data_IF_348475647898
#
_entry.id   IF_348475647898
#
_cell.length_a   1.000
_cell.length_b   1.000
_cell.length_c   1.000
_cell.angle_alpha   90.00
_cell.angle_beta   90.00
_cell.angle_gamma   90.00
#
_symmetry.space_group_name_H-M   'P 1'
#
loop_
_entity.id
_entity.type
_entity.pdbx_description
1 polymer ?
#
# COMPACT_ATOMS: atom_id res chain seq x y z
N UNK A 1 7.55 -6.56 -4.61
CA UNK A 1 6.71 -7.04 -3.31
C UNK A 1 6.62 -8.66 -3.02
N UNK A 2 6.69 -9.68 -3.45
CA UNK A 2 6.90 -11.06 -3.31
C UNK A 2 7.68 -11.40 -2.84
N UNK A 3 9.28 -11.09 -3.14
CA UNK A 3 10.36 -11.97 -2.44
C UNK A 3 9.95 -11.19 -0.40
N UNK A 4 9.36 -9.98 -0.25
CA UNK A 4 9.68 -9.37 1.35
C UNK A 4 8.24 -10.41 1.87
N UNK A 5 7.26 -11.06 1.11
CA UNK A 5 6.55 -11.26 1.66
C UNK A 5 6.73 -12.87 1.55
N UNK A 6 7.43 -13.44 0.89
CA UNK A 6 8.22 -14.71 0.92
C UNK A 6 9.15 -14.76 2.48
N UNK A 7 9.78 -14.07 2.38
CA UNK A 7 10.68 -14.25 3.72
C UNK A 7 9.77 -13.50 5.06
N UNK A 8 8.67 -13.04 5.26
CA UNK A 8 8.09 -12.70 6.24
C UNK A 8 7.43 -13.98 6.66
N UNK A 9 6.50 -14.77 5.55
CA UNK A 9 5.89 -15.61 6.07
C UNK A 9 7.18 -17.11 6.49
N UNK A 10 8.01 -16.85 5.59
CA UNK A 10 8.97 -18.01 5.86
C UNK A 10 9.57 -18.11 7.25
N UNK A 11 9.75 -16.44 7.61
CA UNK A 11 9.81 -16.49 9.23
C UNK A 11 8.74 -17.05 10.09
N UNK A 12 7.37 -16.60 10.00
CA UNK A 12 6.26 -16.56 10.47
C UNK A 12 6.33 -18.20 10.86
N UNK A 13 6.40 -19.24 10.27
CA UNK A 13 6.06 -20.72 9.96
C UNK A 13 7.53 -21.58 10.60
N UNK A 14 7.27 -23.17 10.76
CA UNK A 14 8.33 -24.04 11.39
C UNK A 14 9.45 -23.91 10.21
N UNK A 15 10.31 -24.37 10.83
CA UNK A 15 11.42 -24.43 9.95
C UNK A 15 11.50 -25.41 8.78
N UNK A 16 10.61 -26.54 9.58
CA UNK A 16 10.26 -27.74 8.29
C UNK A 16 9.15 -27.73 7.25
N UNK A 17 8.42 -26.27 7.62
CA UNK A 17 7.32 -25.80 6.38
C UNK A 17 8.20 -24.94 5.55
N UNK A 18 8.97 -23.96 6.19
CA UNK A 18 9.61 -23.06 5.09
C UNK A 18 9.98 -23.11 3.40
N UNK A 19 10.03 -24.17 3.15
CA UNK A 19 10.17 -24.51 1.95
C UNK A 19 8.82 -24.52 1.13
N UNK A 20 7.79 -25.27 1.67
CA UNK A 20 6.73 -25.48 0.96
C UNK A 20 6.33 -23.82 1.36
N UNK A 21 6.22 -22.83 1.87
CA UNK A 21 5.73 -21.68 1.41
C UNK A 21 6.55 -20.48 0.94
N UNK A 22 7.90 -21.04 0.87
CA UNK A 22 8.79 -20.39 -0.46
C UNK A 22 8.36 -20.55 -1.91
N UNK A 23 8.16 -22.15 -2.40
CA UNK A 23 7.54 -22.69 -3.16
C UNK A 23 5.83 -21.96 -3.50
N UNK A 24 4.83 -21.65 -2.28
CA UNK A 24 3.94 -21.20 -2.84
C UNK A 24 3.96 -19.92 -3.24
N UNK A 25 4.82 -19.28 -2.62
CA UNK A 25 5.31 -17.70 -3.15
C UNK A 25 5.69 -17.67 -4.71
N UNK A 26 6.33 -18.43 -4.68
CA UNK A 26 7.30 -18.13 -6.14
C UNK A 26 6.08 -18.65 -7.07
N UNK A 27 4.93 -19.98 -7.14
CA UNK A 27 3.89 -20.33 -7.63
C UNK A 27 2.84 -19.01 -7.93
N UNK A 28 2.72 -18.29 -6.77
CA UNK A 28 2.09 -17.14 -7.10
C UNK A 28 2.35 -16.11 -8.09
N UNK A 29 3.12 -15.72 -8.40
CA UNK A 29 4.24 -15.05 -9.52
C UNK A 29 3.31 -15.63 -10.58
N UNK A 30 3.56 -17.13 -10.92
CA UNK A 30 3.58 -17.35 -12.32
C UNK A 30 2.49 -17.62 -12.59
N UNK A 31 1.57 -18.66 -11.79
CA UNK A 31 0.07 -18.71 -11.67
C UNK A 31 -0.71 -17.62 -11.90
N UNK A 32 -0.44 -16.49 -10.46
CA UNK A 32 -0.98 -14.94 -10.84
C UNK A 32 -1.31 -14.36 -12.24
N UNK A 33 0.46 -14.38 -13.04
CA UNK A 33 0.60 -13.66 -14.28
C UNK A 33 -0.06 -14.19 -15.40
N UNK A 34 -0.37 -15.60 -15.57
CA UNK A 34 -0.97 -16.76 -16.07
C UNK A 34 -2.69 -16.00 -16.12
N UNK A 35 -2.91 -16.08 -14.90
CA UNK A 35 -4.57 -16.06 -14.55
C UNK A 35 -4.97 -14.57 -15.15
N UNK A 36 -4.01 -13.42 -14.56
CA UNK A 36 -4.15 -11.76 -14.73
C UNK A 36 -4.24 -11.35 -16.29
N UNK A 37 -3.47 -12.67 -16.79
CA UNK A 37 -3.16 -11.91 -18.08
C UNK A 37 -4.02 -12.67 -19.01
N UNK A 38 -4.96 -13.99 -18.78
CA UNK A 38 -5.91 -14.29 -19.70
C UNK A 38 -6.88 -13.88 -19.50
N UNK A 39 -6.90 -13.44 -17.77
CA UNK A 39 -8.70 -13.17 -17.50
C UNK A 39 -8.76 -11.80 -17.28
N UNK A 40 -7.80 -11.65 -16.15
CA UNK A 40 -7.60 -10.39 -14.78
C UNK A 40 -7.43 -9.47 -15.45
N UNK A 41 -7.05 -8.77 -16.19
CA UNK A 41 -7.02 -7.69 -17.32
C UNK A 41 -8.02 -7.47 -17.88
N UNK A 42 -8.65 -8.29 -18.43
CA UNK A 42 -9.64 -8.18 -18.87
C UNK A 42 -11.37 -7.38 -18.05
N UNK A 43 -11.54 -8.44 -17.20
CA UNK A 43 -12.08 -7.95 -15.92
C UNK A 43 -11.98 -6.71 -15.09
N UNK A 44 -10.66 -6.45 -14.93
CA UNK A 44 -10.08 -5.24 -14.08
C UNK A 44 -10.68 -3.62 -15.36
N UNK A 45 -9.68 -4.02 -16.54
CA UNK A 45 -9.95 -2.57 -17.40
C UNK A 45 -10.78 -3.13 -19.31
N UNK A 46 -11.13 -3.79 -18.89
CA UNK A 46 -11.81 -4.44 -20.29
C UNK A 46 -12.38 -3.30 -21.19
N UNK A 47 -11.94 -2.51 -22.48
CA UNK A 47 -12.88 -1.86 -23.03
C UNK A 47 -14.37 -1.98 -22.90
N UNK A 48 -14.90 -1.60 -23.41
CA UNK A 48 -17.08 -1.89 -23.96
C UNK A 48 -17.73 -2.27 -21.90
N UNK A 49 -16.87 -2.06 -21.13
CA UNK A 49 -16.86 -2.39 -19.22
C UNK A 49 -18.51 -1.99 -18.66
N UNK A 50 -19.08 -2.61 -18.28
CA UNK A 50 -20.51 -2.02 -17.30
C UNK A 50 -19.57 -1.90 -16.01
N UNK A 51 -20.67 -1.57 -15.18
CA UNK A 51 -20.69 -1.16 -13.87
C UNK A 51 -19.94 -2.56 -12.92
N UNK A 52 -19.71 -3.10 -13.66
CA UNK A 52 -19.23 -4.50 -12.39
C UNK A 52 -18.43 -5.16 -12.85
N UNK A 53 -18.14 -4.89 -14.31
CA UNK A 53 -16.64 -6.20 -15.38
C UNK A 53 -16.49 -5.42 -15.95
N UNK A 54 -15.56 -5.91 -16.99
CA UNK A 54 -14.67 -5.51 -18.26
C UNK A 54 -14.89 -6.64 -19.29
N UNK A 55 -14.98 -6.86 -20.29
CA UNK A 55 -15.90 -7.64 -21.69
C UNK A 55 -14.67 -7.59 -22.64
N UNK A 56 -13.25 -6.55 -22.29
CA UNK A 56 -12.51 -6.72 -23.62
C UNK A 56 -10.67 -7.20 -23.12
N UNK A 57 -10.08 -7.58 -24.01
CA UNK A 57 -8.66 -7.49 -23.94
C UNK A 57 -8.03 -8.77 -23.38
N UNK A 58 -9.13 -9.91 -23.44
CA UNK A 58 -8.65 -11.17 -23.26
C UNK A 58 -6.96 -11.89 -23.34
N UNK A 59 -6.50 -12.07 -22.89
CA UNK A 59 -5.30 -12.73 -23.01
C UNK A 59 -4.22 -11.40 -23.62
N UNK A 60 -4.44 -10.25 -23.34
CA UNK A 60 -4.17 -9.09 -23.87
C UNK A 60 -4.01 -8.96 -25.41
N UNK A 61 -5.44 -9.28 -25.94
CA UNK A 61 -5.65 -9.32 -27.38
C UNK A 61 -6.32 -8.32 -27.61
N UNK A 62 -5.53 -6.92 -28.89
CA UNK A 62 -6.05 -6.04 -29.17
C UNK A 62 -5.39 -5.16 -28.31
N UNK A 63 -5.02 -5.20 -27.04
CA UNK A 63 -4.60 -4.15 -25.99
C UNK A 63 -3.70 -2.87 -26.83
N UNK A 64 -3.37 -2.10 -26.94
CA UNK A 64 -2.83 -0.76 -26.92
C UNK A 64 -1.38 -1.09 -26.16
N UNK A 65 -0.37 -0.41 -26.93
CA UNK A 65 1.34 -0.90 -26.35
C UNK A 65 1.30 0.04 -25.17
N UNK A 66 1.12 1.51 -24.77
CA UNK A 66 0.66 1.77 -23.74
C UNK A 66 0.35 1.63 -22.99
N UNK A 67 -0.33 -0.09 -22.21
CA UNK A 67 -1.19 -0.21 -21.65
C UNK A 67 -0.77 -1.25 -20.81
N UNK A 68 0.32 -1.85 -21.46
CA UNK A 68 1.17 -3.26 -21.31
C UNK A 68 2.46 -2.71 -20.02
N UNK A 69 2.88 -1.59 -19.59
CA UNK A 69 2.94 -1.29 -17.96
C UNK A 69 1.85 -0.95 -17.15
N UNK A 70 0.66 -0.55 -17.71
CA UNK A 70 -0.28 -0.99 -16.79
C UNK A 70 -0.93 -2.63 -16.53
N UNK A 71 -0.90 -3.21 -17.18
CA UNK A 71 -1.00 -4.99 -17.10
C UNK A 71 -0.01 -5.39 -15.72
N UNK A 72 1.50 -4.46 -16.05
CA UNK A 72 2.75 -5.50 -15.47
C UNK A 72 2.57 -4.67 -13.88
N UNK A 73 1.91 -3.52 -13.72
CA UNK A 73 1.94 -2.73 -12.40
C UNK A 73 0.55 -3.70 -11.50
N UNK A 74 -0.66 -3.71 -12.15
CA UNK A 74 -1.56 -4.49 -11.42
C UNK A 74 -1.81 -5.83 -11.57
N UNK A 75 -0.81 -6.53 -12.35
CA UNK A 75 -0.73 -7.85 -12.03
C UNK A 75 0.11 -8.00 -10.89
N UNK A 76 1.46 -7.62 -10.63
CA UNK A 76 2.09 -7.54 -9.18
C UNK A 76 1.02 -7.24 -8.01
N UNK A 77 0.00 -6.44 -7.90
CA UNK A 77 -0.99 -6.52 -6.89
C UNK A 77 -2.00 -7.26 -6.80
N UNK A 78 -2.37 -8.38 -7.90
CA UNK A 78 -3.06 -9.37 -8.12
C UNK A 78 -2.44 -10.30 -7.54
N UNK A 79 -0.99 -10.60 -7.67
CA UNK A 79 0.12 -11.60 -7.33
C UNK A 79 0.37 -11.64 -5.82
N UNK A 80 0.22 -10.48 -5.06
CA UNK A 80 0.57 -10.14 -3.82
C UNK A 80 -0.75 -10.06 -2.93
N UNK A 81 -1.95 -9.47 -3.31
CA UNK A 81 -3.42 -10.39 -2.53
C UNK A 81 -3.54 -11.83 -2.26
N UNK A 82 -2.56 -12.64 -3.57
CA UNK A 82 -3.10 -14.16 -3.22
C UNK A 82 -1.80 -14.45 -2.05
N UNK A 83 -0.92 -13.64 -1.50
CA UNK A 83 -0.26 -14.43 -0.80
C UNK A 83 -0.29 -13.47 0.34
N UNK A 84 -0.58 -13.00 0.45
CA UNK A 84 -1.78 -12.01 1.86
C UNK A 84 -2.53 -12.94 2.65
N UNK A 85 -3.12 -13.88 1.33
CA UNK A 85 -4.14 -15.04 1.99
C UNK A 85 -3.17 -16.24 2.19
N UNK A 86 -1.97 -16.64 1.29
CA UNK A 86 -1.10 -17.79 2.23
C UNK A 86 -0.43 -17.72 3.18
N UNK A 87 0.00 -15.79 3.63
CA UNK A 87 0.23 -15.73 4.87
C UNK A 87 -0.62 -16.31 5.73
N UNK A 88 -1.85 -16.00 5.66
CA UNK A 88 -2.86 -16.28 6.44
C UNK A 88 -3.46 -17.68 6.86
N UNK A 89 -3.12 -18.06 5.89
CA UNK A 89 -3.59 -19.43 6.39
C UNK A 89 -2.05 -20.75 6.51
N UNK A 90 -0.97 -19.90 6.05
CA UNK A 90 0.04 -20.67 6.67
C UNK A 90 0.22 -22.29 6.42
N UNK A 91 0.51 -22.87 7.89
CA UNK A 91 0.78 -24.09 7.54
C UNK A 91 -0.78 -25.05 7.31
N UNK A 92 -1.76 -24.30 7.31
CA UNK A 92 -3.18 -25.52 7.62
C UNK A 92 -3.59 -25.72 6.21
N UNK A 93 -3.08 -25.03 5.08
CA UNK A 93 -3.49 -25.44 3.41
C UNK A 93 -3.03 -26.49 2.24
N UNK A 94 -3.57 -27.27 2.29
CA UNK A 94 -3.62 -28.36 0.81
C UNK A 94 -3.06 -27.70 -0.03
N UNK A 95 -1.98 -28.23 -0.41
CA UNK A 95 -1.36 -27.81 -1.32
C UNK A 95 -2.34 -27.00 -2.99
N UNK A 96 -2.61 -28.45 -3.25
CA UNK A 96 -3.48 -28.31 -4.38
C UNK A 96 -4.51 -27.52 -4.93
N UNK A 97 -5.51 -27.67 -3.15
CA UNK A 97 -6.60 -26.33 -3.04
C UNK A 97 -6.04 -25.09 -3.29
N UNK A 98 -5.03 -24.65 -2.66
CA UNK A 98 -4.14 -23.01 -2.48
C UNK A 98 -3.86 -23.24 -4.29
N UNK A 99 -3.31 -23.89 -5.09
CA UNK A 99 -2.99 -23.56 -6.76
C UNK A 99 -4.73 -23.09 -7.17
N UNK A 100 -5.52 -23.41 -7.00
CA UNK A 100 -6.56 -23.13 -8.04
C UNK A 100 -7.44 -22.33 -6.83
N UNK A 101 -7.48 -21.94 -5.73
CA UNK A 101 -7.36 -20.87 -5.30
C UNK A 101 -6.98 -19.59 -5.75
N UNK A 102 -5.40 -19.71 -5.93
CA UNK A 102 -4.72 -18.62 -6.35
C UNK A 102 -4.76 -18.23 -7.93
N UNK A 103 -5.08 -19.00 -8.77
CA UNK A 103 -5.82 -18.83 -9.99
C UNK A 103 -6.86 -18.03 -9.99
N UNK A 104 -8.42 -18.52 -8.89
CA UNK A 104 -9.40 -17.85 -8.79
C UNK A 104 -9.17 -16.65 -8.40
N UNK A 105 -8.23 -16.08 -7.35
CA UNK A 105 -8.24 -14.88 -7.13
C UNK A 105 -7.73 -13.70 -7.59
N UNK A 106 -6.97 -14.33 -8.53
CA UNK A 106 -6.09 -13.75 -9.39
C UNK A 106 -6.55 -13.21 -10.57
N UNK A 107 -7.43 -14.24 -11.36
CA UNK A 107 -8.07 -14.29 -12.51
C UNK A 107 -9.66 -13.48 -12.53
N UNK A 108 -10.32 -13.92 -11.35
CA UNK A 108 -11.35 -13.52 -11.17
C UNK A 108 -11.81 -12.33 -10.03
N UNK A 109 -11.43 -12.83 -8.87
CA UNK A 109 -12.00 -12.02 -7.75
C UNK A 109 -11.20 -10.48 -7.59
N UNK A 110 -10.17 -10.63 -7.41
CA UNK A 110 -9.49 -9.40 -7.19
C UNK A 110 -9.29 -8.10 -8.60
N UNK A 111 -8.95 -8.95 -9.66
CA UNK A 111 -10.19 -8.23 -10.74
C UNK A 111 -11.31 -7.69 -10.86
N UNK A 112 -12.47 -7.91 -10.36
CA UNK A 112 -13.63 -7.84 -10.57
C UNK A 112 -13.31 -6.34 -9.08
N UNK A 113 -12.97 -6.80 -8.26
CA UNK A 113 -13.03 -5.36 -7.27
C UNK A 113 -12.03 -4.42 -7.49
N UNK A 114 -10.79 -4.61 -8.73
CA UNK A 114 -10.08 -3.73 -9.07
C UNK A 114 -11.08 -2.80 -9.86
N UNK A 115 -11.75 -3.50 -10.77
CA UNK A 115 -12.56 -3.02 -11.49
C UNK A 115 -14.01 -1.75 -11.13
N UNK A 116 -14.41 -2.11 -10.16
CA UNK A 116 -14.85 -1.32 -9.44
C UNK A 116 -14.68 0.06 -8.66
N UNK A 117 -13.58 -0.81 -8.30
CA UNK A 117 -12.58 0.81 -7.26
C UNK A 117 -11.89 1.75 -8.36
N UNK A 118 -11.18 1.59 -9.64
CA UNK A 118 -10.33 1.83 -10.17
C UNK A 118 -10.54 1.89 -11.71
N UNK A 119 -11.34 1.35 -12.25
CA UNK A 119 -12.03 1.79 -13.75
C UNK A 119 -12.98 2.90 -13.35
N UNK A 120 -12.74 3.55 -14.96
CA UNK A 120 -13.97 4.74 -14.71
C UNK A 120 -15.00 4.64 -14.93
N UNK A 121 -15.38 2.85 -15.57
CA UNK A 121 -16.53 2.38 -15.11
C UNK A 121 -17.63 1.79 -14.11
N UNK A 122 -16.38 1.21 -13.20
CA UNK A 122 -16.98 0.71 -11.99
C UNK A 122 -18.16 1.63 -10.87
N UNK A 123 -18.53 0.98 -10.51
CA UNK A 123 -20.17 1.39 -9.74
C UNK A 123 -19.31 2.22 -7.84
N UNK A 124 -17.87 1.79 -7.66
CA UNK A 124 -17.58 2.12 -6.66
C UNK A 124 -16.92 4.12 -7.05
N UNK A 125 -16.39 3.85 -8.16
CA UNK A 125 -16.20 5.28 -9.09
C UNK A 125 -16.90 5.93 -9.12
N UNK A 126 -17.51 5.62 -10.30
CA UNK A 126 -18.65 6.53 -10.61
C UNK A 126 -19.83 6.91 -9.46
N UNK A 127 -20.28 5.72 -8.38
CA UNK A 127 -21.42 6.50 -7.49
C UNK A 127 -22.70 5.78 -8.04
N UNK A 128 -23.55 5.34 -7.25
CA UNK A 128 -24.94 4.91 -8.04
C UNK A 128 -26.01 5.63 -8.30
N UNK A 129 -26.29 5.66 -9.34
CA UNK A 129 -27.39 6.92 -10.39
C UNK A 129 -28.64 6.19 -10.40
N UNK A 130 -29.56 5.82 -9.39
CA UNK A 130 -31.12 5.55 -9.19
C UNK A 130 -32.10 6.07 -9.70
N UNK A 131 -33.11 5.46 -10.27
CA UNK A 131 -34.29 6.25 -10.87
C UNK A 131 -35.11 5.77 -10.06
N UNK A 132 -36.04 6.79 -8.76
CA UNK A 132 -36.80 6.16 -8.15
C UNK A 132 -38.36 7.17 -9.03
N UNK A 133 -39.33 6.94 -9.28
CA UNK A 133 -40.76 8.12 -9.82
C UNK A 133 -40.54 8.87 -10.38
N UNK A 134 -39.55 8.88 -11.54
CA UNK A 134 -38.95 9.86 -12.81
C UNK A 134 -38.03 10.58 -12.60
N UNK A 135 -37.78 10.31 -11.24
CA UNK A 135 -36.32 11.38 -10.16
C UNK A 135 -35.06 10.59 -10.10
N UNK A 136 -34.11 10.86 -11.55
CA UNK A 136 -33.32 10.21 -11.44
C UNK A 136 -31.70 11.35 -10.07
N UNK A 137 -31.78 10.39 -9.21
CA UNK A 137 -30.98 10.94 -8.27
C UNK A 137 -29.18 10.35 -8.48
N UNK A 138 -28.46 11.26 -8.51
CA UNK A 138 -26.66 10.56 -8.41
C UNK A 138 -26.54 10.93 -7.00
N UNK A 139 -26.20 9.83 -6.45
CA UNK A 139 -25.56 9.96 -5.24
C UNK A 139 -24.14 10.48 -4.95
N UNK A 140 -24.09 11.36 -4.75
CA UNK A 140 -22.77 12.03 -3.83
C UNK A 140 -22.01 10.87 -2.99
N UNK A 141 -20.24 11.29 -3.25
CA UNK A 141 -19.66 10.65 -2.41
C UNK A 141 -20.48 10.70 -1.19
N UNK A 142 -20.58 12.02 -0.34
CA UNK A 142 -21.51 11.74 0.69
C UNK A 142 -22.54 11.48 1.06
N UNK A 143 -23.55 11.37 0.26
CA UNK A 143 -24.53 10.80 0.74
C UNK A 143 -24.39 9.00 0.25
N UNK A 144 -23.77 8.66 -0.39
CA UNK A 144 -22.87 7.10 -0.18
C UNK A 144 -22.14 7.02 0.83
N UNK A 145 -21.38 7.71 1.32
CA UNK A 145 -20.51 7.89 2.59
C UNK A 145 -21.23 7.70 3.65
N UNK A 146 -22.51 8.36 4.07
CA UNK A 146 -23.46 8.27 4.77
C UNK A 146 -24.03 7.24 4.70
N UNK A 147 -24.63 6.57 3.68
CA UNK A 147 -25.11 5.38 3.78
C UNK A 147 -24.46 4.39 4.25
N UNK A 148 -23.22 4.45 3.58
CA UNK A 148 -22.59 2.88 4.37
C UNK A 148 -21.56 3.10 5.51
N UNK A 149 -21.66 4.24 6.15
CA UNK A 149 -21.26 4.13 7.23
C UNK A 149 -22.56 3.52 8.41
N UNK A 150 -23.76 4.16 8.09
CA UNK A 150 -25.14 3.40 8.39
C UNK A 150 -24.99 1.93 8.66
N UNK A 151 -24.55 1.25 7.23
CA UNK A 151 -24.74 0.17 7.01
C UNK A 151 -23.65 -0.75 8.09
N UNK A 152 -22.19 -0.01 8.01
CA UNK A 152 -21.38 -0.72 8.78
C UNK A 152 -22.17 -0.27 10.48
N UNK A 153 -22.27 0.61 10.86
CA UNK A 153 -22.65 0.87 12.28
C UNK A 153 -23.71 -0.39 12.71
N UNK A 154 -24.57 -0.53 11.90
CA UNK A 154 -26.04 -1.50 11.86
C UNK A 154 -25.51 -2.98 12.39
N UNK A 155 -23.95 -3.17 11.28
CA UNK A 155 -23.80 -4.50 11.22
C UNK A 155 -22.92 -4.91 12.66
N UNK A 156 -22.27 -3.11 12.91
CA UNK A 156 -21.34 -3.59 14.05
C UNK A 156 -22.18 -3.88 15.00
N UNK A 157 -23.16 -2.79 15.23
CA UNK A 157 -24.50 -3.71 16.37
C UNK A 157 -24.89 -4.62 16.38
N UNK A 158 -25.32 -5.38 15.34
CA UNK A 158 -25.99 -6.78 15.13
C UNK A 158 -24.96 -7.65 15.67
N UNK A 159 -23.55 -8.18 15.34
CA UNK A 159 -22.49 -8.54 15.80
C UNK A 159 -22.12 -8.34 17.41
N UNK A 160 -22.96 -7.12 18.05
CA UNK A 160 -22.75 -6.79 19.42
C UNK A 160 -21.28 -6.31 19.70
N UNK A 161 -20.89 -5.43 18.31
CA UNK A 161 -19.56 -4.56 18.87
C UNK A 161 -20.27 -3.63 19.44
N UNK A 162 -19.24 -2.61 20.56
CA UNK A 162 -19.61 -1.58 21.22
C UNK A 162 -18.15 -0.56 20.51
N UNK A 163 -18.37 0.53 19.75
CA UNK A 163 -17.23 1.45 19.49
C UNK A 163 -17.44 2.59 20.78
N UNK A 164 -16.05 2.61 20.87
CA UNK A 164 -15.35 3.76 22.11
C UNK A 164 -15.99 5.47 21.23
N UNK A 165 -17.03 6.32 21.10
CA UNK A 165 -17.53 7.04 21.16
C UNK A 165 -16.19 8.41 20.96
N UNK A 166 -15.09 8.07 22.06
CA UNK A 166 -14.31 9.45 22.18
C UNK A 166 -12.84 8.45 21.01
N UNK A 167 -12.71 7.91 20.57
CA UNK A 167 -11.75 7.22 19.47
C UNK A 167 -12.46 7.18 17.83
N UNK A 168 -13.33 7.42 17.73
CA UNK A 168 -14.54 7.51 16.61
C UNK A 168 -14.51 8.88 15.98
N UNK A 169 -13.54 9.00 14.76
CA UNK A 169 -14.22 10.62 14.18
C UNK A 169 -14.79 10.02 12.59
N UNK A 170 -15.70 11.20 12.68
CA UNK A 170 -16.59 10.56 11.55
C UNK A 170 -17.00 11.83 10.47
N UNK A 171 -16.68 11.91 9.59
CA UNK A 171 -17.16 13.24 8.51
C UNK A 171 -16.42 14.09 8.10
N UNK A 172 -14.89 13.51 8.72
CA UNK A 172 -13.75 14.70 8.66
C UNK A 172 -13.25 14.73 7.36
N UNK A 173 -12.11 16.20 7.34
CA UNK A 173 -11.35 16.71 5.79
C UNK A 173 -9.99 15.40 6.22
N UNK A 174 -9.74 15.33 7.58
CA UNK A 174 -8.48 15.00 7.86
C UNK A 174 -8.99 13.86 8.85
N UNK A 175 -7.93 12.60 8.80
CA UNK A 175 -8.00 11.53 9.46
C UNK A 175 -6.27 11.47 9.73
N UNK A 176 -6.23 10.80 10.64
CA UNK A 176 -5.26 9.95 11.50
C UNK A 176 -5.61 8.19 11.33
N UNK A 177 -4.24 8.04 10.61
CA UNK A 177 -4.30 6.37 10.37
C UNK A 177 -2.87 6.24 10.08
N UNK A 178 -2.60 5.21 11.28
CA UNK A 178 -1.09 4.37 11.02
C UNK A 178 0.46 5.31 11.30
N UNK A 179 -0.43 6.88 11.98
CA UNK A 179 0.90 7.64 12.70
C UNK A 179 1.18 8.94 11.28
N UNK A 180 0.22 8.23 10.43
CA UNK A 180 -0.20 9.86 9.46
C UNK A 180 -1.41 10.60 9.78
N UNK A 181 -1.15 11.85 9.13
CA UNK A 181 -2.38 12.29 8.71
C UNK A 181 -2.88 12.21 7.72
N UNK A 182 -3.89 12.49 7.27
CA UNK A 182 -4.35 12.57 5.34
C UNK A 182 -5.65 13.84 5.95
N UNK A 183 -4.85 14.29 4.44
CA UNK A 183 -6.12 15.35 4.07
C UNK A 183 -6.59 15.38 2.86
N UNK A 184 -7.36 16.66 2.40
CA UNK A 184 -7.36 16.82 0.90
C UNK A 184 -6.31 17.64 0.18
N UNK A 185 -4.98 17.84 1.04
CA UNK A 185 -4.00 18.56 0.48
C UNK A 185 -2.73 17.31 0.12
N UNK A 186 -2.68 16.70 0.91
CA UNK A 186 -2.48 15.07 0.98
C UNK A 186 -1.76 14.47 1.99
N UNK A 187 -0.61 13.78 2.52
CA UNK A 187 -0.39 12.97 3.38
C UNK A 187 0.82 13.69 4.41
N UNK A 188 0.60 13.48 5.74
CA UNK A 188 2.20 14.20 6.15
C UNK A 188 2.12 13.50 7.55
N UNK A 189 3.57 13.01 7.86
CA UNK A 189 3.96 12.42 9.17
C UNK A 189 2.58 13.05 10.27
N UNK A 190 2.53 11.79 11.57
CA UNK A 190 1.91 12.93 12.66
C UNK A 190 3.24 13.26 13.52
N UNK A 191 2.81 14.64 13.93
CA UNK A 191 3.59 15.64 14.88
C UNK A 191 4.47 14.70 15.81
N UNK A 192 4.15 14.06 16.48
CA UNK A 192 4.48 12.52 17.82
C UNK A 192 5.33 12.14 16.93
N UNK A 193 5.75 11.60 15.85
CA UNK A 193 6.50 10.58 14.95
C UNK A 193 8.03 11.61 15.06
N UNK A 194 7.36 12.93 14.07
CA UNK A 194 8.44 14.03 14.23
C UNK A 194 8.65 14.51 15.62
N UNK A 195 8.61 14.86 16.59
CA UNK A 195 9.33 15.47 18.17
C UNK A 195 9.83 13.76 18.38
N UNK A 196 9.53 12.90 18.52
CA UNK A 196 10.17 12.13 18.86
C UNK A 196 11.56 11.32 18.00
N UNK A 197 12.13 12.00 16.70
CA UNK A 197 12.89 11.92 16.45
C UNK A 197 13.85 13.39 16.31
N UNK A 198 12.92 14.57 16.72
CA UNK A 198 13.34 15.33 17.13
C UNK A 198 14.29 15.43 18.50
N UNK A 199 13.53 14.82 19.33
CA UNK A 199 13.92 14.70 21.01
C UNK A 199 15.09 13.88 21.31
N UNK A 200 15.53 12.64 19.81
CA UNK A 200 16.49 12.31 20.39
C UNK A 200 17.82 12.41 20.85
N UNK A 201 18.56 11.92 21.80
CA UNK A 201 19.70 12.71 21.83
C UNK A 201 21.05 12.06 21.21
N UNK A 202 22.04 12.51 20.51
CA UNK A 202 22.51 12.24 19.83
C UNK A 202 23.62 10.94 20.35
N UNK A 203 23.41 9.60 19.48
CA UNK A 203 23.95 8.47 19.34
C UNK A 203 24.99 8.47 19.88
N UNK A 204 25.42 7.51 21.10
CA UNK A 204 26.92 7.31 21.75
C UNK A 204 27.58 6.25 21.31
N UNK A 205 26.35 5.24 20.46
CA UNK A 205 27.02 3.57 20.01
C UNK A 205 26.20 3.26 18.52
N UNK A 206 26.55 2.32 18.04
CA UNK A 206 26.35 1.73 16.62
C UNK A 206 24.84 1.09 17.11
N UNK A 207 24.86 0.84 17.72
CA UNK A 207 22.90 0.37 18.05
C UNK A 207 22.48 1.62 18.25
N UNK A 208 22.12 2.57 18.98
CA UNK A 208 21.53 3.96 18.52
C UNK A 208 22.12 4.56 17.56
N UNK A 209 23.04 4.80 16.71
CA UNK A 209 22.88 4.92 15.51
C UNK A 209 22.10 4.30 14.65
N UNK A 210 21.75 2.60 14.76
CA UNK A 210 20.95 1.96 13.87
C UNK A 210 19.37 2.42 14.40
N UNK A 211 19.15 2.76 15.74
CA UNK A 211 17.99 2.74 16.12
C UNK A 211 17.24 4.07 15.15
N UNK A 212 18.14 5.64 15.71
CA UNK A 212 18.09 6.70 14.57
C UNK A 212 17.79 6.74 13.20
N UNK A 213 18.89 6.29 12.66
CA UNK A 213 18.71 5.76 11.34
C UNK A 213 17.36 5.22 10.77
N UNK A 214 16.55 4.40 11.84
CA UNK A 214 15.88 3.41 11.63
C UNK A 214 14.63 4.08 11.23
N UNK A 215 14.62 5.06 12.67
CA UNK A 215 13.31 6.50 12.79
C UNK A 215 13.09 6.89 11.83
N UNK A 216 14.74 7.67 11.33
CA UNK A 216 14.71 8.44 10.26
C UNK A 216 14.16 8.18 8.94
N UNK A 217 14.28 6.85 8.53
CA UNK A 217 13.48 6.01 7.47
C UNK A 217 12.20 6.04 7.42
N UNK A 218 11.71 6.13 8.71
CA UNK A 218 10.17 5.80 8.59
C UNK A 218 9.27 6.78 7.98
N UNK A 219 10.20 8.31 8.58
CA UNK A 219 9.83 9.18 7.77
C UNK A 219 10.41 9.51 6.64
N UNK A 220 11.34 9.13 5.96
CA UNK A 220 11.99 9.46 5.17
C UNK A 220 11.50 9.65 3.20
N UNK A 221 10.01 9.42 3.53
CA UNK A 221 9.72 9.40 2.02
C UNK A 221 8.87 11.31 2.17
N UNK A 222 8.93 11.75 3.14
CA UNK A 222 8.36 13.09 3.50
C UNK A 222 9.70 14.04 3.74
N UNK A 223 10.95 13.73 3.39
CA UNK A 223 12.26 14.75 3.68
C UNK A 223 13.03 14.41 2.05
N UNK A 224 13.43 15.45 1.58
CA UNK A 224 14.10 15.55 0.51
C UNK A 224 16.15 15.30 0.95
N UNK A 225 16.48 14.46 -0.03
CA UNK A 225 17.95 14.50 -0.30
C UNK A 225 18.28 13.80 1.43
N UNK A 226 17.40 13.17 2.18
CA UNK A 226 17.71 12.38 3.16
C UNK A 226 19.11 11.66 3.35
N UNK A 227 19.17 10.60 2.09
CA UNK A 227 20.40 9.69 1.75
C UNK A 227 21.94 10.31 2.01
N UNK A 228 21.55 11.48 1.46
CA UNK A 228 23.27 12.61 1.81
C UNK A 228 23.09 13.07 2.75
N UNK A 229 22.26 13.58 3.37
CA UNK A 229 22.08 13.96 5.04
C UNK A 229 22.65 12.73 6.29
N UNK A 230 22.53 11.87 5.54
CA UNK A 230 22.31 11.25 6.78
C UNK A 230 23.90 9.84 6.72
N UNK A 231 24.29 10.23 5.49
CA UNK A 231 25.91 9.84 5.07
C UNK A 231 26.98 9.45 6.33
N UNK A 232 27.27 10.55 6.72
CA UNK A 232 28.12 10.97 8.00
C UNK A 232 27.60 9.56 9.31
N UNK A 233 26.47 9.59 9.72
CA UNK A 233 25.83 9.18 10.54
C UNK A 233 26.01 7.24 10.16
N UNK A 234 25.16 7.30 8.74
CA UNK A 234 24.87 5.49 8.13
C UNK A 234 26.49 5.43 8.20
N UNK A 235 27.71 5.91 7.55
CA UNK A 235 29.14 5.35 8.07
C UNK A 235 29.53 5.02 9.38
N UNK A 236 29.41 5.59 10.46
CA UNK A 236 29.06 5.01 11.79
C UNK A 236 28.57 3.32 11.90
N UNK A 237 28.00 3.10 10.76
CA UNK A 237 27.04 1.84 11.35
C UNK A 237 27.54 0.36 10.16
N UNK A 238 28.64 0.82 9.70
CA UNK A 238 29.52 0.17 8.64
C UNK A 238 29.92 -1.12 9.18
N UNK A 239 30.27 -2.55 8.96
CA UNK A 239 31.55 -3.25 10.07
C UNK A 239 32.67 -2.67 9.34
N UNK A 240 33.32 -2.69 10.66
CA UNK A 240 34.68 -2.40 10.11
C UNK A 240 35.12 -0.47 10.52
N UNK A 241 34.39 0.16 10.90
CA UNK A 241 34.49 1.43 10.93
C UNK A 241 34.96 1.74 12.30
N UNK A 242 36.12 2.66 12.88
CA UNK A 242 36.01 2.70 14.34
C UNK A 242 34.98 3.37 15.05
N UNK A 243 34.61 3.73 16.05
CA UNK A 243 33.34 4.44 16.14
C UNK A 243 34.19 5.78 16.87
N UNK A 244 33.92 6.77 16.22
CA UNK A 244 33.67 8.42 16.12
C UNK A 244 32.51 9.42 16.30
N UNK A 245 31.94 9.95 17.12
CA UNK A 245 31.42 10.83 16.92
C UNK A 245 31.90 12.38 16.60
N UNK A 246 32.09 13.09 15.84
CA UNK A 246 32.77 14.08 15.78
C UNK A 246 31.72 14.96 14.44
N UNK A 247 32.39 16.25 14.09
CA UNK A 247 31.65 17.71 13.97
C UNK A 247 31.04 17.70 12.78
N UNK A 248 31.10 16.38 12.30
CA UNK A 248 30.85 16.23 10.74
C UNK A 248 29.37 15.37 11.15
N UNK A 249 29.40 14.43 12.18
CA UNK A 249 28.36 13.76 12.43
C UNK A 249 26.98 14.38 13.14
N UNK A 250 27.54 15.46 14.36
CA UNK A 250 27.24 15.96 14.62
C UNK A 250 26.12 16.92 14.09
N UNK A 251 26.59 17.99 12.93
CA UNK A 251 26.34 18.55 11.68
C UNK A 251 25.27 17.68 11.22
N UNK A 252 25.72 16.77 10.55
CA UNK A 252 24.60 15.90 9.89
C UNK A 252 23.22 15.18 10.74
N UNK A 253 23.25 15.39 12.12
CA UNK A 253 22.39 14.52 13.31
C UNK A 253 21.53 16.08 13.07
N UNK A 254 22.12 17.37 13.53
CA UNK A 254 21.10 18.54 13.42
C UNK A 254 20.12 18.40 12.22
N UNK A 255 20.89 18.69 11.06
CA UNK A 255 20.52 18.70 10.00
C UNK A 255 19.52 18.02 9.53
N UNK A 256 19.35 16.43 9.60
CA UNK A 256 18.31 15.56 9.63
C UNK A 256 16.92 15.97 10.49
N UNK A 257 17.21 16.40 11.92
CA UNK A 257 16.53 16.62 12.73
C UNK A 257 15.67 18.24 11.93
N UNK A 258 16.53 19.16 11.52
CA UNK A 258 15.89 20.14 10.94
C UNK A 258 14.75 19.68 9.34
N UNK A 259 15.64 19.01 9.02
CA UNK A 259 14.67 18.63 7.88
C UNK A 259 13.15 17.99 8.05
N UNK A 260 13.61 16.92 8.86
CA UNK A 260 12.29 15.99 9.46
C UNK A 260 11.39 17.15 10.18
N UNK A 261 11.51 18.08 10.88
CA UNK A 261 10.81 19.05 11.64
C UNK A 261 9.61 20.10 10.18
N UNK A 262 10.74 20.08 9.47
CA UNK A 262 10.12 20.85 8.19
C UNK A 262 9.54 19.64 7.16
N UNK A 263 9.13 19.01 7.66
CA UNK A 263 8.54 17.31 6.37
C UNK A 263 7.45 17.79 5.51
N UNK A 264 7.46 17.34 4.13
CA UNK A 264 6.86 18.14 3.09
C UNK A 264 5.20 17.62 3.17
N UNK A 265 4.14 17.56 2.41
CA UNK A 265 3.14 17.24 2.67
C UNK A 265 3.20 16.65 1.15
N UNK A 266 3.29 15.57 1.44
CA UNK A 266 2.80 14.32 0.19
C UNK A 266 1.88 14.34 -0.85
N UNK A 267 1.14 14.81 -1.94
CA UNK A 267 -0.04 14.73 -2.32
C UNK A 267 -0.26 13.21 -2.65
N UNK A 268 -1.84 13.46 -2.86
CA UNK A 268 -2.17 12.00 -3.38
C UNK A 268 -2.27 11.67 -4.63
N UNK A 269 -1.67 10.40 -5.04
CA UNK A 269 -1.91 10.09 -6.50
C UNK A 269 -3.08 10.52 -7.66
N UNK A 270 -2.72 11.26 -8.47
CA UNK A 270 -3.77 11.86 -9.28
C UNK A 270 -3.39 11.02 -11.04
N UNK A 271 -4.76 10.23 -11.45
CA UNK A 271 -4.16 9.68 -12.66
C UNK A 271 -4.20 10.32 -13.62
N UNK A 272 -4.72 11.59 -13.63
CA UNK A 272 -5.09 12.58 -14.76
C UNK A 272 -3.57 13.96 -14.80
N UNK A 273 -2.51 13.46 -13.99
CA UNK A 273 -1.20 14.78 -14.17
C UNK A 273 -0.35 13.75 -14.71
N UNK A 274 0.80 14.23 -15.54
CA UNK A 274 1.41 13.75 -15.61
C UNK A 274 2.48 13.10 -14.62
N UNK A 275 2.98 11.93 -14.61
CA UNK A 275 3.93 11.42 -13.38
C UNK A 275 5.24 11.37 -14.03
N UNK A 276 6.11 12.51 -13.22
CA UNK A 276 7.32 12.51 -13.48
C UNK A 276 8.40 12.37 -12.52
N UNK A 277 9.41 11.68 -13.20
CA UNK A 277 10.40 10.73 -12.25
C UNK A 277 11.95 11.96 -12.37
N UNK A 278 11.95 12.31 -11.18
CA UNK A 278 13.58 12.99 -11.58
C UNK A 278 14.59 12.24 -10.85
N UNK A 279 15.56 11.70 -10.93
CA UNK A 279 16.48 10.66 -10.70
C UNK A 279 17.98 11.63 -10.74
N UNK A 280 18.39 11.75 -9.70
CA UNK A 280 19.69 12.55 -9.38
C UNK A 280 20.67 11.35 -8.79
N UNK A 281 21.63 11.21 -9.51
CA UNK A 281 22.74 10.65 -8.48
C UNK A 281 24.27 10.85 -8.59
N UNK A 282 24.96 11.30 -7.49
CA UNK A 282 26.16 11.38 -6.96
C UNK A 282 26.98 10.78 -6.20
#
# INVERSE_FOLDING_TARGET
MQTGFAFLEAGSVRSKNTTNILIKNFLDVFIGAVAYWLFGYAFAFGAESNAFIGHKYFALADLPADKYSHWFFHFVFAATAATIVSGAMAERTEFKAYLVYSVFLTGFVYPVVTHWAWDGNGWLATGLKYTKDNVTMSVTYQSQHDATLNKVLQRLSAAGVTLNAAKCEFNTTTIEVLGHIISLQGKRPHPDKVFAVVDMPPPKNVDEVRTFLGMVNHLGKFAEHLANKTKPIRDLAKTGTEWYWGPAQQRAFEEVKKTLAHASILSLYDPNKETKISADAS
#
